data_IF_921162985535
#
_entry.id   IF_921162985535
#
_cell.length_a   1.000
_cell.length_b   1.000
_cell.length_c   1.000
_cell.angle_alpha   90.00
_cell.angle_beta   90.00
_cell.angle_gamma   90.00
#
_symmetry.space_group_name_H-M   'P 1'
#
loop_
_entity.id
_entity.type
_entity.pdbx_description
1 polymer ?
#
# COMPACT_ATOMS: atom_id res chain seq x y z
N UNK A 1 6.21 -26.86 31.59
CA UNK A 1 7.00 -26.87 30.02
C UNK A 1 5.65 -26.41 28.80
N UNK A 2 4.51 -27.32 29.44
CA UNK A 2 3.52 -27.46 28.42
C UNK A 2 2.18 -25.94 28.61
N UNK A 3 2.18 -26.03 29.77
CA UNK A 3 1.37 -24.30 30.35
C UNK A 3 2.21 -23.08 29.73
N UNK A 4 4.05 -23.41 29.89
CA UNK A 4 4.30 -22.04 29.30
C UNK A 4 4.19 -21.94 27.74
N UNK A 5 4.47 -23.42 26.80
CA UNK A 5 4.09 -22.88 25.80
C UNK A 5 2.62 -22.77 24.82
N UNK A 6 1.74 -23.03 25.96
CA UNK A 6 0.25 -22.67 25.81
C UNK A 6 0.83 -21.40 25.91
N UNK A 7 0.64 -20.24 26.78
CA UNK A 7 0.71 -19.10 26.88
C UNK A 7 1.27 -17.98 26.00
N UNK A 8 2.14 -19.01 25.12
CA UNK A 8 3.39 -18.33 24.58
C UNK A 8 2.86 -18.10 23.48
N UNK A 9 2.05 -19.07 22.74
CA UNK A 9 0.38 -19.50 21.88
C UNK A 9 -0.26 -18.87 22.04
N UNK A 10 -0.61 -18.16 22.74
CA UNK A 10 -1.83 -17.56 22.97
C UNK A 10 -1.15 -15.81 23.09
N UNK A 11 -0.26 -15.86 23.74
CA UNK A 11 0.41 -14.08 23.18
C UNK A 11 0.74 -14.31 21.89
N UNK A 12 1.14 -14.96 21.00
CA UNK A 12 1.78 -14.95 19.84
C UNK A 12 0.27 -14.71 19.04
N UNK A 13 -0.95 -15.43 19.27
CA UNK A 13 -2.19 -15.28 18.65
C UNK A 13 -2.60 -13.79 18.77
N UNK A 14 -2.63 -13.45 19.81
CA UNK A 14 -2.98 -11.85 20.38
C UNK A 14 -2.12 -11.03 19.55
N UNK A 15 -1.06 -11.24 19.65
CA UNK A 15 0.01 -10.19 18.78
C UNK A 15 -0.08 -10.59 17.47
N UNK A 16 -1.09 -11.32 16.63
CA UNK A 16 -0.91 -11.75 15.25
C UNK A 16 -2.28 -11.43 15.34
N UNK A 17 -3.15 -11.22 15.99
CA UNK A 17 -4.25 -10.50 15.63
C UNK A 17 -4.04 -8.77 15.57
N UNK A 18 -3.81 -8.48 16.54
CA UNK A 18 -3.26 -6.97 16.13
C UNK A 18 -2.42 -6.73 15.03
N UNK A 19 -1.64 -7.44 14.33
CA UNK A 19 -0.83 -7.32 13.03
C UNK A 19 -1.61 -7.37 12.00
N UNK A 20 -2.67 -8.55 11.89
CA UNK A 20 -3.39 -8.66 10.48
C UNK A 20 -3.97 -7.61 9.73
N UNK A 21 -4.61 -6.45 10.46
CA UNK A 21 -4.97 -5.35 9.88
C UNK A 21 -3.96 -4.71 8.82
N UNK A 22 -2.90 -4.13 9.27
CA UNK A 22 -1.90 -4.10 8.54
C UNK A 22 -0.91 -4.49 7.72
N UNK A 23 -0.83 -6.37 7.81
CA UNK A 23 -0.34 -6.91 6.42
C UNK A 23 -1.62 -6.98 5.20
N UNK A 24 -2.79 -7.10 5.62
CA UNK A 24 -4.25 -6.65 4.70
C UNK A 24 -3.57 -5.60 4.15
N UNK A 25 -3.26 -4.29 4.94
CA UNK A 25 -3.46 -3.20 4.15
C UNK A 25 -1.79 -3.09 2.95
N UNK A 26 -0.76 -4.09 3.43
CA UNK A 26 0.20 -3.52 2.47
C UNK A 26 0.04 -5.21 1.44
N UNK A 27 -1.08 -6.05 1.45
CA UNK A 27 -1.17 -6.75 0.50
C UNK A 27 -2.21 -6.33 -0.70
N UNK A 28 -3.06 -5.56 0.01
CA UNK A 28 -3.58 -4.47 -0.96
C UNK A 28 -2.82 -3.23 -1.77
N UNK A 29 -1.70 -2.94 -0.96
CA UNK A 29 -0.70 -1.83 -1.82
C UNK A 29 0.08 -2.85 -2.80
N UNK A 30 0.60 -3.50 -2.37
CA UNK A 30 1.61 -4.52 -3.12
C UNK A 30 0.77 -5.11 -4.39
N UNK A 31 -0.65 -5.34 -4.72
CA UNK A 31 -1.72 -5.73 -5.59
C UNK A 31 -1.79 -4.44 -6.32
N UNK A 32 -2.18 -2.98 -5.79
CA UNK A 32 -2.07 -1.98 -6.61
C UNK A 32 -1.30 -1.77 -7.13
N UNK A 33 0.22 -1.31 -6.82
CA UNK A 33 1.36 -1.14 -7.18
C UNK A 33 1.80 -2.15 -8.63
N UNK A 34 1.16 -3.42 -8.72
CA UNK A 34 1.80 -4.50 -9.60
C UNK A 34 0.44 -3.86 -10.67
N UNK A 35 -0.81 -3.97 -10.05
CA UNK A 35 -1.90 -3.40 -10.94
C UNK A 35 -1.20 -2.08 -11.39
N UNK A 36 -0.76 -1.27 -11.41
CA UNK A 36 -0.90 0.48 -12.03
C UNK A 36 0.45 -0.16 -12.75
N UNK A 37 1.40 -0.57 -12.52
CA UNK A 37 2.93 -0.90 -13.22
C UNK A 37 2.50 -1.86 -14.54
N UNK A 38 1.56 -2.80 -14.52
CA UNK A 38 0.84 -3.85 -15.25
C UNK A 38 -0.58 -3.25 -16.83
N UNK A 39 -0.94 -2.47 -15.96
CA UNK A 39 -1.79 -2.04 -16.76
C UNK A 39 -1.68 -0.80 -17.09
N UNK A 40 -0.80 -0.54 -18.60
CA UNK A 40 -0.10 0.48 -19.48
C UNK A 40 -1.28 1.23 -20.02
N UNK A 41 -2.62 0.57 -20.21
CA UNK A 41 -3.72 0.99 -21.19
C UNK A 41 -4.69 2.20 -20.21
N UNK A 42 -5.11 1.52 -18.62
CA UNK A 42 -6.39 1.74 -18.08
C UNK A 42 -5.65 2.49 -16.97
N UNK A 43 -4.95 1.93 -16.47
CA UNK A 43 -4.92 2.32 -14.64
C UNK A 43 -3.29 3.23 -14.82
N UNK A 44 -2.65 2.56 -15.37
CA UNK A 44 -1.22 3.87 -15.27
C UNK A 44 -1.93 5.09 -15.76
N UNK A 45 -2.61 5.07 -17.04
CA UNK A 45 -2.58 6.88 -17.27
C UNK A 45 -4.12 7.31 -16.30
N UNK A 46 -4.69 6.94 -16.19
CA UNK A 46 -5.66 7.08 -14.92
C UNK A 46 -4.91 7.64 -13.51
N UNK A 47 -4.05 6.38 -12.99
CA UNK A 47 -2.80 7.18 -12.24
C UNK A 47 -2.25 8.38 -12.30
N UNK A 48 -1.51 8.79 -13.45
CA UNK A 48 -1.24 10.33 -13.55
C UNK A 48 -2.14 11.04 -13.64
N UNK A 49 -2.92 10.96 -14.25
CA UNK A 49 -4.22 11.82 -14.54
C UNK A 49 -4.45 12.49 -12.83
N UNK A 50 -4.92 11.31 -12.01
CA UNK A 50 -5.41 11.77 -10.65
C UNK A 50 -4.40 12.58 -10.05
N UNK A 51 -3.14 11.92 -10.17
CA UNK A 51 -1.97 12.48 -9.23
C UNK A 51 -2.08 14.50 -9.62
N UNK A 52 -1.97 14.58 -11.19
CA UNK A 52 -2.09 15.79 -11.92
C UNK A 52 -3.28 16.91 -11.43
N UNK A 53 -4.54 16.04 -11.14
CA UNK A 53 -6.35 16.30 -10.69
C UNK A 53 -5.67 17.24 -9.43
N UNK A 54 -5.04 16.24 -8.57
CA UNK A 54 -4.66 16.64 -6.83
C UNK A 54 -4.01 17.22 -6.11
N UNK A 55 -2.54 17.18 -7.16
CA UNK A 55 -1.49 18.31 -6.98
C UNK A 55 -1.45 19.39 -6.35
N UNK A 56 -2.82 20.17 -7.08
CA UNK A 56 -2.63 21.51 -7.00
C UNK A 56 -3.46 21.87 -5.49
N UNK A 57 -3.83 21.01 -5.57
CA UNK A 57 -4.49 21.25 -3.95
C UNK A 57 -4.30 20.34 -2.53
N UNK A 58 -3.47 19.26 -2.75
CA UNK A 58 -2.91 18.91 -1.78
C UNK A 58 -1.73 19.40 -0.94
N UNK A 59 -1.59 19.67 0.05
CA UNK A 59 -0.55 20.46 0.49
C UNK A 59 0.78 19.89 0.60
N UNK A 60 1.41 18.58 0.21
CA UNK A 60 2.63 18.15 -0.11
C UNK A 60 2.18 18.64 -1.95
N UNK A 61 3.85 18.44 -2.15
CA UNK A 61 4.36 18.57 -3.49
C UNK A 61 4.31 17.04 -4.01
N UNK A 62 2.82 16.66 -4.42
CA UNK A 62 2.85 15.48 -5.69
C UNK A 62 3.75 15.41 -6.93
N UNK A 63 4.42 14.97 -7.08
CA UNK A 63 5.14 14.53 -8.66
C UNK A 63 4.55 13.58 -9.40
N UNK A 64 4.14 13.44 -10.39
CA UNK A 64 3.95 12.53 -11.24
C UNK A 64 4.76 11.50 -11.29
N UNK A 65 4.46 9.87 -10.87
CA UNK A 65 5.47 9.04 -10.71
C UNK A 65 4.61 7.95 -10.47
N UNK A 66 5.14 6.62 -10.49
CA UNK A 66 5.09 5.19 -10.27
C UNK A 66 4.92 4.97 -8.79
N UNK A 67 3.63 4.31 -8.36
CA UNK A 67 4.18 3.56 -7.07
C UNK A 67 5.21 2.37 -7.37
N UNK A 68 6.25 2.84 -6.08
CA UNK A 68 7.18 1.61 -5.64
C UNK A 68 6.51 0.26 -5.36
N UNK A 69 7.09 -0.81 -5.91
CA UNK A 69 6.90 -2.29 -5.87
C UNK A 69 7.90 -3.30 -4.38
N UNK A 70 7.17 -3.41 -3.56
CA UNK A 70 7.89 -3.92 -2.67
C UNK A 70 8.91 -4.95 -3.33
N UNK A 71 9.81 -5.15 -2.99
CA UNK A 71 10.99 -6.14 -3.70
C UNK A 71 11.37 -6.86 -2.53
N UNK A 72 11.25 -7.92 -2.68
CA UNK A 72 12.30 -9.32 -1.63
C UNK A 72 13.38 -9.05 -1.39
N UNK A 73 14.66 -8.48 -1.85
CA UNK A 73 15.55 -8.64 -2.32
C UNK A 73 16.59 -6.98 -1.42
N UNK A 74 14.98 -5.56 -1.45
CA UNK A 74 15.29 -4.41 -1.05
C UNK A 74 14.86 -4.80 0.40
N UNK A 75 15.61 -4.41 1.83
CA UNK A 75 15.38 -4.83 2.77
C UNK A 75 14.94 -3.32 3.61
N UNK A 76 13.95 -2.26 2.94
CA UNK A 76 13.64 -0.85 2.95
C UNK A 76 12.56 -0.85 1.82
N UNK A 77 12.15 -1.72 1.30
CA UNK A 77 11.05 -1.34 0.44
C UNK A 77 9.63 -1.52 0.28
N UNK A 78 9.48 -2.25 1.79
CA UNK A 78 7.98 -2.32 2.38
C UNK A 78 8.01 -0.99 2.75
N UNK A 79 8.56 -0.52 3.83
CA UNK A 79 9.06 1.13 4.15
C UNK A 79 8.69 2.40 3.16
N UNK A 80 9.49 2.19 2.46
CA UNK A 80 9.66 3.22 1.25
C UNK A 80 8.00 2.89 0.84
N UNK A 81 7.22 1.87 -0.07
CA UNK A 81 6.03 1.40 -0.37
C UNK A 81 5.45 2.50 0.37
N UNK A 82 5.00 1.78 1.78
CA UNK A 82 4.14 2.51 2.87
C UNK A 82 4.26 3.84 3.17
N UNK A 83 5.64 4.72 3.29
CA UNK A 83 5.61 5.80 3.42
C UNK A 83 5.21 6.53 1.78
N UNK A 84 5.93 5.92 0.89
CA UNK A 84 4.78 6.84 -0.49
C UNK A 84 2.95 6.09 -0.56
N UNK A 85 2.47 5.16 -0.07
CA UNK A 85 1.04 5.58 -0.29
C UNK A 85 0.56 6.12 0.74
N UNK A 86 1.22 6.41 2.24
CA UNK A 86 0.68 7.92 2.90
C UNK A 86 0.65 8.83 2.51
N UNK A 87 2.09 9.24 1.71
CA UNK A 87 1.79 10.63 0.97
C UNK A 87 0.97 10.59 -0.60
N UNK A 88 0.47 9.60 -1.24
CA UNK A 88 -0.44 9.67 -2.23
C UNK A 88 -1.67 9.19 -1.78
N UNK A 89 -1.97 9.03 -0.59
CA UNK A 89 -3.29 8.68 0.19
C UNK A 89 -4.65 9.00 -0.69
N UNK A 90 -4.73 10.22 -0.96
CA UNK A 90 -5.80 10.67 -1.35
C UNK A 90 -5.80 10.51 -3.17
N UNK A 91 -4.72 10.40 -3.79
CA UNK A 91 -4.53 9.36 -5.24
C UNK A 91 -5.21 8.00 -4.91
N UNK A 92 -4.59 7.18 -4.34
CA UNK A 92 -5.10 5.74 -3.62
C UNK A 92 -6.23 6.02 -3.07
N UNK A 93 -6.85 6.48 -2.77
CA UNK A 93 -8.06 6.14 -2.37
C UNK A 93 -9.60 6.92 -3.34
N UNK A 94 -8.74 8.08 -4.03
CA UNK A 94 -9.73 7.93 -5.95
C UNK A 94 -9.55 6.55 -6.81
N UNK A 95 -8.46 6.25 -6.82
CA UNK A 95 -8.41 5.12 -7.50
C UNK A 95 -8.84 4.28 -7.26
N UNK A 96 -8.92 3.81 -5.90
CA UNK A 96 -9.44 2.80 -5.53
C UNK A 96 -11.07 2.88 -5.35
N UNK A 97 -11.65 3.64 -5.62
CA UNK A 97 -13.00 4.17 -5.28
C UNK A 97 -13.62 4.32 -6.64
N UNK A 98 -12.54 4.17 -7.77
CA UNK A 98 -13.46 4.22 -9.31
C UNK A 98 -13.54 2.59 -9.55
N UNK A 99 -14.84 1.88 -9.36
CA UNK A 99 -15.19 1.02 -9.64
C UNK A 99 -15.47 0.53 -11.24
N UNK A 100 -14.80 1.64 -12.12
CA UNK A 100 -14.88 1.23 -13.35
C UNK A 100 -13.29 0.36 -13.93
N UNK A 101 -12.77 0.75 -13.40
CA UNK A 101 -10.70 0.50 -13.61
C UNK A 101 -10.60 -0.83 -13.00
#
# INVERSE_FOLDING_TARGET
IEEVEAAMKQDMALADEHVKPMRQVLSKLRRLSNRIKNSSTLILPRWKDTIKELAPTSDENLTVCMMPRDVCTRWNSTYDMLKFAYKYREVVDKITSERSL
#
